data_IF_737614478741
#
_entry.id   IF_737614478741
#
_cell.length_a   1.000
_cell.length_b   1.000
_cell.length_c   1.000
_cell.angle_alpha   90.00
_cell.angle_beta   90.00
_cell.angle_gamma   90.00
#
_symmetry.space_group_name_H-M   'P 1'
#
loop_
_entity.id
_entity.type
_entity.pdbx_description
1 polymer ?
#
# COMPACT_ATOMS: atom_id res chain seq x y z
N UNK A 1 5.69 15.50 27.60
CA UNK A 1 4.50 15.70 26.85
C UNK A 1 4.53 14.10 27.11
N UNK A 2 3.24 13.67 27.40
CA UNK A 2 2.74 12.34 27.47
C UNK A 2 3.55 11.74 26.62
N UNK A 3 4.60 10.86 26.67
CA UNK A 3 4.86 9.26 25.74
C UNK A 3 4.14 8.33 26.48
N UNK A 4 2.90 8.07 25.94
CA UNK A 4 2.01 6.97 25.90
C UNK A 4 3.06 5.92 25.54
N UNK A 5 3.77 4.75 26.69
CA UNK A 5 4.53 3.12 26.47
C UNK A 5 2.88 2.51 25.96
N UNK A 6 3.02 2.85 24.31
CA UNK A 6 1.76 2.30 23.65
C UNK A 6 2.24 0.84 23.35
N UNK A 7 2.00 -0.17 23.98
CA UNK A 7 1.59 -1.52 23.83
C UNK A 7 1.69 -1.97 22.55
N UNK A 8 2.48 -2.96 22.17
CA UNK A 8 1.93 -3.56 20.49
C UNK A 8 1.06 -3.12 20.11
N UNK A 9 -0.21 -3.26 20.82
CA UNK A 9 -1.49 -2.81 20.02
C UNK A 9 -1.84 -1.57 19.73
N UNK A 10 -1.31 -0.59 20.56
CA UNK A 10 -1.89 0.44 20.94
C UNK A 10 -0.50 1.37 18.90
N UNK A 11 0.05 0.68 19.17
CA UNK A 11 1.26 1.04 17.54
C UNK A 11 0.47 0.37 16.43
N UNK A 12 -0.06 -0.96 16.98
CA UNK A 12 -0.56 -1.31 15.45
C UNK A 12 -1.91 -0.29 15.39
N UNK A 13 -3.04 -0.10 16.29
CA UNK A 13 -4.21 0.74 16.06
C UNK A 13 -3.90 1.94 15.62
N UNK A 14 -2.85 2.87 16.15
CA UNK A 14 -2.44 3.99 15.43
C UNK A 14 -1.38 3.75 14.02
N UNK A 15 -1.48 3.17 13.55
CA UNK A 15 -0.98 2.42 12.19
C UNK A 15 -1.40 2.07 11.43
N UNK A 16 -2.79 1.37 11.57
CA UNK A 16 -4.00 0.84 10.89
C UNK A 16 -5.02 1.94 10.69
N UNK A 17 -5.22 3.04 11.96
CA UNK A 17 -5.97 4.40 11.40
C UNK A 17 -5.40 5.32 10.50
N UNK A 18 -3.52 5.32 10.59
CA UNK A 18 -3.00 6.11 10.57
C UNK A 18 -2.92 5.78 8.35
N UNK A 19 -3.01 4.61 8.28
CA UNK A 19 -3.07 3.72 6.87
C UNK A 19 -4.49 4.43 6.29
N UNK A 20 -5.81 3.92 7.17
CA UNK A 20 -6.84 3.95 6.69
C UNK A 20 -6.99 5.52 6.35
N UNK A 21 -6.93 6.70 6.90
CA UNK A 21 -6.87 8.05 6.78
C UNK A 21 -5.63 8.14 5.34
N UNK A 22 -4.75 7.65 5.23
CA UNK A 22 -3.91 7.95 3.87
C UNK A 22 -4.47 7.28 2.92
N UNK A 23 -5.05 5.98 2.92
CA UNK A 23 -5.86 5.55 2.16
C UNK A 23 -7.25 6.43 1.23
N UNK A 24 -7.79 6.23 2.17
CA UNK A 24 -9.22 7.45 2.12
C UNK A 24 -8.68 8.97 1.46
N UNK A 25 -7.42 9.66 2.19
CA UNK A 25 -7.03 10.69 1.33
C UNK A 25 -6.63 10.83 -0.43
N UNK A 26 -5.96 9.33 -0.38
CA UNK A 26 -5.76 9.33 -1.73
C UNK A 26 -6.54 9.16 -3.25
N UNK A 27 -7.73 8.05 -2.43
CA UNK A 27 -8.41 8.49 -3.39
C UNK A 27 -9.12 9.47 -3.63
N UNK A 28 -9.52 10.77 -3.14
CA UNK A 28 -9.48 12.27 -3.35
C UNK A 28 -8.56 12.78 -4.62
N UNK A 29 -7.46 12.09 -4.34
CA UNK A 29 -5.89 12.71 -5.03
C UNK A 29 -5.79 12.01 -6.74
N UNK A 30 -6.69 10.75 -6.46
CA UNK A 30 -6.33 10.04 -7.42
C UNK A 30 -8.09 10.13 -8.56
N UNK A 31 -8.84 10.14 -7.87
CA UNK A 31 -10.50 10.47 -8.70
C UNK A 31 -10.59 11.61 -9.25
N UNK A 32 -11.38 11.48 -11.03
CA UNK A 32 -11.30 12.30 -11.53
C UNK A 32 -12.07 13.21 -10.99
N UNK A 33 -13.42 13.23 -9.53
CA UNK A 33 -13.88 14.55 -9.64
C UNK A 33 -14.02 13.79 -7.98
N UNK A 34 -15.03 14.64 -6.97
CA UNK A 34 -15.17 14.47 -5.79
C UNK A 34 -16.29 13.86 -5.51
N UNK A 35 -17.33 13.58 -6.13
CA UNK A 35 -18.49 12.59 -6.47
C UNK A 35 -17.81 11.80 -6.77
N UNK A 36 -16.90 11.64 -8.16
CA UNK A 36 -16.36 10.22 -7.88
C UNK A 36 -15.84 9.56 -6.65
N UNK A 37 -15.02 10.60 -6.07
CA UNK A 37 -13.98 9.62 -4.91
C UNK A 37 -14.95 9.24 -3.50
N UNK A 38 -16.28 10.19 -3.53
CA UNK A 38 -17.13 9.85 -2.64
C UNK A 38 -17.94 8.53 -2.50
N UNK A 39 -18.15 8.38 -4.08
CA UNK A 39 -18.62 6.93 -4.79
C UNK A 39 -17.69 5.73 -3.99
N UNK A 40 -16.41 5.74 -4.78
CA UNK A 40 -15.43 5.06 -4.42
C UNK A 40 -15.01 4.79 -2.83
N UNK A 41 -14.99 5.61 -1.97
CA UNK A 41 -15.26 5.57 -0.71
C UNK A 41 -16.15 4.83 -0.32
N UNK A 42 -17.61 4.72 -0.68
CA UNK A 42 -18.91 4.35 -0.23
C UNK A 42 -18.88 2.62 -0.76
N UNK A 43 -18.33 2.50 -1.83
CA UNK A 43 -18.02 1.03 -2.58
C UNK A 43 -16.59 0.62 -1.93
N UNK A 44 -15.86 1.17 -1.39
CA UNK A 44 -14.69 0.61 0.03
C UNK A 44 -15.44 0.35 1.07
N UNK A 45 -16.92 0.96 1.89
CA UNK A 45 -17.10 1.01 3.03
C UNK A 45 -18.27 0.02 2.66
N UNK A 46 -18.25 -0.97 1.45
CA UNK A 46 -19.27 -2.04 1.26
C UNK A 46 -20.64 -1.37 0.87
N UNK A 47 -20.96 0.15 1.14
CA UNK A 47 -22.12 0.33 0.51
C UNK A 47 -22.94 -0.22 -1.14
N UNK A 48 -22.04 -0.52 -1.68
CA UNK A 48 -22.43 -1.03 -2.96
C UNK A 48 -22.73 -2.82 -2.72
N UNK A 49 -22.37 -3.13 -2.15
CA UNK A 49 -22.13 -4.77 -1.47
C UNK A 49 -21.29 -5.32 -1.86
N UNK A 50 -20.76 -6.79 -1.75
CA UNK A 50 -19.57 -7.32 -2.10
C UNK A 50 -19.94 -8.26 -3.00
N UNK A 51 -19.17 -7.89 -4.23
CA UNK A 51 -18.99 -9.15 -5.27
C UNK A 51 -17.77 -9.80 -5.21
N UNK A 52 -18.16 -11.40 -5.28
CA UNK A 52 -16.86 -11.98 -5.34
C UNK A 52 -16.76 -12.92 -6.43
N UNK A 53 -15.49 -12.77 -7.81
CA UNK A 53 -15.67 -13.65 -8.66
C UNK A 53 -16.13 -15.76 -8.52
N UNK A 54 -16.63 -16.12 -9.02
CA UNK A 54 -17.33 -17.60 -8.94
C UNK A 54 -16.72 -18.13 -9.10
N UNK A 55 -14.87 -18.34 -9.47
CA UNK A 55 -14.26 -18.75 -9.16
C UNK A 55 -13.98 -19.44 -7.78
N UNK A 56 -14.78 -18.52 -6.96
CA UNK A 56 -14.28 -18.45 -5.11
C UNK A 56 -15.68 -19.34 -4.62
N UNK A 57 -16.75 -19.68 -5.14
CA UNK A 57 -17.59 -20.62 -4.99
C UNK A 57 -17.42 -22.31 -5.18
N UNK A 58 -16.74 -22.70 -6.26
CA UNK A 58 -15.93 -23.89 -6.06
C UNK A 58 -15.16 -24.16 -5.11
N UNK A 59 -13.74 -22.88 -4.11
CA UNK A 59 -13.32 -23.31 -3.30
C UNK A 59 -13.89 -22.95 -2.04
N UNK A 60 -14.79 -22.12 -1.97
CA UNK A 60 -15.29 -22.49 -0.55
C UNK A 60 -17.14 -22.50 -0.52
N UNK A 61 -17.41 -23.71 -1.65
CA UNK A 61 -18.84 -24.16 -1.54
C UNK A 61 -19.57 -24.31 0.01
N UNK A 62 -18.45 -24.37 0.77
CA UNK A 62 -19.23 -24.69 2.07
C UNK A 62 -20.00 -23.47 2.86
N UNK A 63 -19.22 -22.06 2.46
CA UNK A 63 -19.59 -20.98 2.83
C UNK A 63 -19.69 -20.44 1.60
N UNK A 64 -20.05 -20.50 0.78
CA UNK A 64 -20.90 -19.86 -0.38
C UNK A 64 -22.46 -19.73 0.11
N UNK A 65 -23.20 -20.41 0.54
CA UNK A 65 -24.36 -20.05 0.91
C UNK A 65 -24.78 -19.31 2.14
N UNK A 66 -24.37 -19.55 3.37
CA UNK A 66 -24.25 -17.95 4.02
C UNK A 66 -23.47 -16.63 3.66
N UNK A 67 -22.63 -17.01 2.99
CA UNK A 67 -22.31 -15.46 2.03
C UNK A 67 -23.29 -14.77 1.39
N UNK A 68 -24.25 -15.69 0.48
CA UNK A 68 -24.70 -15.05 0.08
C UNK A 68 -26.17 -14.39 0.29
N UNK A 69 -26.38 -15.10 1.24
CA UNK A 69 -27.53 -14.35 2.48
C UNK A 69 -27.34 -13.86 2.84
N UNK A 70 -26.16 -12.85 3.11
CA UNK A 70 -25.28 -11.94 3.80
C UNK A 70 -25.25 -10.84 2.71
N UNK A 71 -25.88 -11.11 1.53
CA UNK A 71 -25.60 -9.60 0.35
C UNK A 71 -24.59 -10.20 -0.69
N UNK A 72 -23.68 -11.22 -0.40
CA UNK A 72 -22.54 -11.24 -1.15
C UNK A 72 -23.04 -11.76 -2.78
N UNK A 73 -22.79 -11.15 -3.61
CA UNK A 73 -23.14 -11.40 -4.88
C UNK A 73 -22.08 -12.23 -5.81
N UNK A 74 -22.60 -13.18 -6.39
CA UNK A 74 -20.83 -14.23 -7.48
C UNK A 74 -21.80 -14.08 -8.63
N UNK A 75 -20.78 -12.87 -9.45
CA UNK A 75 -20.42 -12.62 -10.91
C UNK A 75 -18.96 -13.18 -11.59
N UNK A 76 -19.32 -12.91 -12.52
CA UNK A 76 -18.00 -13.01 -13.60
C UNK A 76 -17.82 -11.47 -13.51
N UNK A 77 -16.49 -11.10 -12.91
CA UNK A 77 -15.50 -9.59 -12.60
C UNK A 77 -14.57 -9.65 -13.75
N UNK A 78 -14.31 -8.98 -14.88
CA UNK A 78 -13.50 -8.51 -15.76
C UNK A 78 -12.47 -8.07 -15.63
N UNK A 79 -12.35 -7.08 -14.66
CA UNK A 79 -11.35 -6.39 -14.19
C UNK A 79 -10.41 -7.34 -12.76
N UNK A 80 -11.22 -8.07 -12.18
CA UNK A 80 -10.42 -8.46 -10.94
C UNK A 80 -11.11 -10.63 -11.20
N UNK A 81 -9.85 -11.38 -11.60
CA UNK A 81 -10.38 -12.19 -11.61
C UNK A 81 -10.09 -13.40 -10.09
N UNK A 82 -9.66 -12.74 -9.17
CA UNK A 82 -9.60 -12.87 -7.97
C UNK A 82 -8.03 -13.53 -7.36
N UNK A 83 -7.54 -14.44 -8.18
CA UNK A 83 -6.44 -15.55 -7.90
C UNK A 83 -5.22 -14.52 -7.59
N UNK A 84 -4.64 -13.87 -8.64
CA UNK A 84 -3.83 -13.48 -8.83
C UNK A 84 -3.29 -11.73 -8.05
N UNK A 85 -4.55 -11.01 -8.18
CA UNK A 85 -4.59 -9.85 -7.76
C UNK A 85 -4.69 -9.76 -5.86
N UNK A 86 -5.33 -10.79 -5.86
CA UNK A 86 -5.52 -10.87 -3.66
C UNK A 86 -3.97 -11.33 -3.21
N UNK A 87 -3.21 -12.03 -4.08
CA UNK A 87 -1.79 -12.28 -3.83
C UNK A 87 -1.19 -11.28 -3.80
N UNK A 88 -0.99 -10.61 -5.02
CA UNK A 88 -0.66 -9.37 -4.82
C UNK A 88 -0.81 -7.74 -4.24
N UNK A 89 -2.09 -7.99 -3.68
CA UNK A 89 -2.46 -7.00 -2.61
C UNK A 89 -2.12 -7.53 -0.96
N UNK A 90 -1.85 -9.05 -0.79
CA UNK A 90 -1.08 -9.49 0.10
C UNK A 90 -0.19 -8.98 0.46
N UNK A 91 0.82 -9.55 -0.57
CA UNK A 91 2.26 -9.37 -0.69
C UNK A 91 2.36 -7.63 -0.69
N UNK A 92 2.04 -6.93 -1.17
CA UNK A 92 2.17 -5.37 -0.95
C UNK A 92 1.40 -4.88 0.51
N UNK A 93 0.53 -5.35 0.71
CA UNK A 93 0.39 -4.93 2.40
C UNK A 93 1.62 -5.70 3.18
N UNK A 94 1.97 -6.83 3.03
CA UNK A 94 3.38 -7.72 3.65
C UNK A 94 4.60 -6.75 3.60
N UNK A 95 4.84 -5.49 2.56
CA UNK A 95 5.61 -4.89 2.24
C UNK A 95 5.49 -3.53 2.84
N UNK A 96 4.57 -3.04 3.24
CA UNK A 96 3.69 -1.89 3.93
C UNK A 96 4.22 -2.09 5.06
N UNK A 97 3.86 -3.31 5.87
CA UNK A 97 3.68 -3.34 6.94
C UNK A 97 5.21 -4.01 7.79
N UNK A 98 6.15 -4.47 6.88
CA UNK A 98 7.41 -5.26 7.20
C UNK A 98 8.58 -4.65 6.77
N UNK A 99 8.48 -3.89 5.62
CA UNK A 99 9.37 -3.69 4.72
C UNK A 99 9.88 -2.42 5.61
N UNK A 100 11.47 -2.15 5.60
CA UNK A 100 12.10 -0.49 6.14
C UNK A 100 11.83 0.12 5.09
N UNK A 101 10.99 1.45 6.00
CA UNK A 101 10.89 3.15 5.23
C UNK A 101 12.14 3.17 4.20
N UNK A 102 12.33 4.19 3.56
CA UNK A 102 13.55 4.60 2.92
C UNK A 102 14.34 5.58 3.80
N UNK A 103 13.33 6.37 4.76
CA UNK A 103 14.44 6.69 5.70
C UNK A 103 15.06 6.19 6.90
N UNK A 104 14.74 4.79 6.37
CA UNK A 104 15.61 3.88 7.75
C UNK A 104 16.47 3.47 6.78
N UNK A 105 16.13 2.74 5.25
CA UNK A 105 17.11 2.61 4.48
C UNK A 105 18.35 3.56 4.26
N UNK A 106 18.18 4.63 4.21
CA UNK A 106 19.22 5.68 3.75
C UNK A 106 19.83 6.17 5.19
N UNK A 107 19.64 5.81 6.47
CA UNK A 107 20.40 6.45 7.75
C UNK A 107 21.72 6.85 7.76
N UNK A 108 22.72 6.45 7.22
CA UNK A 108 24.08 6.89 6.46
C UNK A 108 24.07 7.73 5.31
N UNK A 109 23.06 8.60 4.89
CA UNK A 109 22.86 9.37 4.24
C UNK A 109 22.46 10.82 4.57
N UNK A 110 22.19 10.88 6.15
CA UNK A 110 21.66 11.75 6.84
C UNK A 110 20.67 12.90 6.27
N UNK A 111 19.04 12.14 5.82
CA UNK A 111 18.11 12.77 4.98
C UNK A 111 17.36 13.16 5.92
N UNK A 112 17.80 13.73 6.55
CA UNK A 112 16.61 14.49 7.74
C UNK A 112 17.06 16.06 8.00
N UNK A 113 16.46 16.77 7.39
CA UNK A 113 15.81 18.32 8.18
C UNK A 113 15.21 18.21 9.66
N UNK A 114 16.14 17.49 10.98
CA UNK A 114 16.41 18.67 12.23
C UNK A 114 14.85 18.02 12.86
N UNK A 115 14.14 16.81 12.64
CA UNK A 115 12.76 16.57 13.24
C UNK A 115 13.38 15.84 14.14
N UNK A 116 14.45 14.86 14.22
CA UNK A 116 14.92 13.87 15.09
C UNK A 116 16.17 14.16 15.99
N UNK A 117 16.36 15.87 15.68
CA UNK A 117 17.37 16.14 16.97
C UNK A 117 16.45 15.52 18.61
N UNK A 118 15.60 14.88 18.92
CA UNK A 118 15.01 14.51 20.00
C UNK A 118 14.88 12.70 20.25
N UNK A 119 16.54 12.45 20.35
CA UNK A 119 16.77 11.50 20.78
C UNK A 119 16.19 9.89 20.90
N UNK A 120 14.92 9.90 19.89
CA UNK A 120 14.56 8.13 19.32
C UNK A 120 15.22 7.83 17.84
N UNK A 121 15.98 7.13 18.04
CA UNK A 121 16.61 6.65 16.82
C UNK A 121 15.56 5.31 16.50
N UNK A 122 15.03 5.62 15.24
CA UNK A 122 14.43 4.48 14.68
C UNK A 122 14.84 3.35 14.49
N UNK A 123 13.85 1.94 14.57
CA UNK A 123 14.45 0.99 14.34
C UNK A 123 15.94 0.25 13.17
N UNK A 124 16.32 -0.14 13.18
CA UNK A 124 17.40 -0.17 12.59
C UNK A 124 17.12 -1.32 11.43
N UNK A 125 17.14 -1.21 10.60
CA UNK A 125 16.94 -2.27 9.48
C UNK A 125 18.08 -3.06 9.24
N UNK A 126 18.53 -4.21 8.36
CA UNK A 126 19.51 -5.52 8.57
C UNK A 126 20.43 -4.49 7.39
N UNK A 127 21.51 -4.67 7.92
CA UNK A 127 22.88 -4.07 7.44
C UNK A 127 22.57 -4.06 6.10
N UNK A 128 22.55 -5.10 5.33
CA UNK A 128 22.34 -5.22 4.21
C UNK A 128 21.24 -5.04 3.30
N UNK A 129 20.15 -3.75 4.15
CA UNK A 129 18.96 -3.49 3.69
C UNK A 129 19.66 -2.12 4.03
N UNK A 130 20.71 -1.32 4.52
CA UNK A 130 21.39 0.05 4.44
C UNK A 130 22.07 0.48 3.72
N UNK A 131 21.49 1.15 2.80
CA UNK A 131 22.40 2.04 1.77
C UNK A 131 23.65 2.57 2.27
N UNK A 132 24.69 2.16 1.45
CA UNK A 132 26.01 2.67 1.36
C UNK A 132 26.59 2.60 0.22
N UNK A 133 27.62 3.93 -0.08
CA UNK A 133 28.25 4.13 -1.33
C UNK A 133 29.29 3.76 -1.57
N UNK A 134 28.90 1.95 -2.30
CA UNK A 134 29.79 1.29 -2.29
C UNK A 134 29.74 0.52 -4.00
N UNK A 135 30.52 -0.01 -4.88
CA UNK A 135 29.91 -0.20 -6.27
C UNK A 135 28.75 -1.23 -6.44
N UNK A 136 28.65 -2.08 -5.38
CA UNK A 136 27.49 -3.21 -5.50
C UNK A 136 26.21 -2.21 -5.50
N UNK A 137 25.93 -0.93 -4.56
CA UNK A 137 24.73 -0.51 -5.19
C UNK A 137 24.77 0.22 -6.18
N UNK A 138 26.39 0.90 -6.48
CA UNK A 138 26.38 1.77 -7.83
C UNK A 138 25.60 1.04 -9.22
N UNK A 139 25.81 -0.84 -9.05
CA UNK A 139 25.62 -1.73 -9.95
C UNK A 139 24.35 -1.23 -9.97
N UNK A 140 23.61 -2.03 -9.08
CA UNK A 140 21.94 -2.17 -8.38
C UNK A 140 21.37 -0.96 -9.04
N UNK A 141 22.11 0.28 -8.77
CA UNK A 141 20.70 1.74 -9.38
C UNK A 141 21.35 1.84 -10.95
N UNK A 142 22.32 1.59 -11.42
CA UNK A 142 22.88 1.61 -12.61
C UNK A 142 21.31 0.51 -13.48
N UNK A 143 21.45 -0.76 -12.98
CA UNK A 143 20.92 -1.57 -13.92
C UNK A 143 19.03 -1.20 -13.45
N UNK A 144 18.41 -1.01 -11.99
CA UNK A 144 17.20 -0.11 -11.93
C UNK A 144 16.93 1.24 -12.65
N UNK A 145 18.00 2.14 -13.40
CA UNK A 145 18.49 3.26 -14.00
C UNK A 145 17.49 2.68 -15.36
N UNK A 146 18.66 1.68 -15.88
CA UNK A 146 18.46 1.11 -16.90
C UNK A 146 16.75 0.47 -17.41
N UNK A 147 16.43 -0.24 -16.78
CA UNK A 147 15.24 -0.86 -16.25
C UNK A 147 14.18 0.01 -16.37
N UNK A 148 14.30 1.57 -15.55
CA UNK A 148 13.42 2.25 -15.41
C UNK A 148 12.90 3.24 -17.24
N UNK A 149 14.14 3.40 -17.30
CA UNK A 149 14.28 4.07 -18.92
C UNK A 149 13.75 2.99 -20.18
N UNK A 150 13.98 1.67 -19.75
CA UNK A 150 13.18 1.11 -20.90
C UNK A 150 11.74 0.24 -20.90
N UNK A 151 11.48 0.90 -19.36
CA UNK A 151 9.97 0.80 -18.88
C UNK A 151 9.39 1.85 -19.07
N UNK A 152 10.06 3.25 -19.93
CA UNK A 152 9.35 4.17 -19.55
C UNK A 152 8.32 4.80 -21.31
N UNK A 153 7.92 3.45 -21.20
CA UNK A 153 6.97 3.45 -23.14
C UNK A 153 5.65 3.94 -22.63
N UNK A 154 5.16 4.20 -20.79
CA UNK A 154 4.13 5.04 -21.04
C UNK A 154 4.54 6.04 -19.99
N UNK A 155 4.01 7.05 -20.94
CA UNK A 155 4.03 8.45 -20.25
C UNK A 155 2.57 8.37 -18.96
N UNK A 156 2.78 8.56 -17.79
CA UNK A 156 1.89 8.81 -16.78
C UNK A 156 1.13 9.99 -16.83
N UNK A 157 -0.01 10.67 -17.44
CA UNK A 157 0.04 12.18 -17.23
C UNK A 157 -0.48 12.41 -15.83
N UNK A 158 0.62 13.62 -15.53
CA UNK A 158 0.70 13.96 -14.55
C UNK A 158 -0.42 15.13 -14.70
N UNK A 159 -0.79 14.44 -12.70
CA UNK A 159 -1.98 15.46 -12.56
C UNK A 159 -2.22 16.73 -12.66
N UNK A 160 -1.12 17.41 -12.73
CA UNK A 160 -0.47 18.67 -12.48
C UNK A 160 -0.78 19.15 -14.40
N UNK A 161 -0.98 18.53 -15.57
CA UNK A 161 -1.47 19.00 -16.76
C UNK A 161 -2.16 19.34 -17.62
N UNK A 162 -3.34 19.41 -16.54
CA UNK A 162 -4.73 20.12 -16.84
C UNK A 162 -5.01 21.29 -16.30
N UNK A 163 -3.97 22.15 -16.34
CA UNK A 163 -4.30 23.78 -15.97
C UNK A 163 -4.46 24.65 -17.08
#
# INVERSE_FOLDING_TARGET
GYEGKGGRGGRFFSGALTFLAVTVAWVFFRADSAATAVRIIGSMSGQNGFALPEKYLDKFSILAVPLQSWGVDFHSMHYFKGSNEVVYIGIALLVVWLAPNVQQIMDLCMPYLNIMAKGRKLAQPPAWLIWSPSYFWAIVLVLCALASVLSMSRASEFIYFQF
#
